data_IF_082088473714
#
_entry.id   IF_082088473714
#
_cell.length_a   1.000
_cell.length_b   1.000
_cell.length_c   1.000
_cell.angle_alpha   90.00
_cell.angle_beta   90.00
_cell.angle_gamma   90.00
#
_symmetry.space_group_name_H-M   'P 1'
#
loop_
_entity.id
_entity.type
_entity.pdbx_description
1 polymer ?
#
# COMPACT_ATOMS: atom_id res chain seq x y z
N UNK A 1 11.00 9.48 -10.78
CA UNK A 1 10.63 8.57 -9.69
C UNK A 1 10.74 7.28 -9.62
N UNK A 2 11.94 6.69 -8.93
CA UNK A 2 11.99 5.15 -9.10
C UNK A 2 10.51 4.91 -8.68
N UNK A 3 10.35 3.70 -8.79
CA UNK A 3 8.87 3.00 -8.22
C UNK A 3 9.26 2.04 -7.34
N UNK A 4 8.15 1.78 -6.72
CA UNK A 4 8.36 0.80 -5.66
C UNK A 4 8.18 -0.46 -5.93
N UNK A 5 8.38 -1.94 -4.80
CA UNK A 5 8.44 -3.19 -5.60
C UNK A 5 7.08 -4.00 -5.51
N UNK A 6 6.34 -2.99 -4.04
CA UNK A 6 5.26 -3.30 -3.21
C UNK A 6 4.10 -2.69 -3.20
N UNK A 7 3.13 -2.59 -2.38
CA UNK A 7 1.78 -1.89 -2.30
C UNK A 7 1.38 -2.25 -0.89
N UNK A 8 1.08 -1.63 0.10
CA UNK A 8 0.20 -1.76 1.10
C UNK A 8 -0.55 -0.81 1.53
N UNK A 9 -2.11 -1.43 1.35
CA UNK A 9 -2.84 -0.36 1.77
C UNK A 9 -3.70 -0.70 3.03
N UNK A 10 -3.65 0.05 4.44
CA UNK A 10 -3.93 0.01 5.64
C UNK A 10 -3.09 -0.31 6.72
N UNK A 11 -2.77 1.06 7.19
CA UNK A 11 -1.82 1.03 8.34
C UNK A 11 -2.50 1.09 9.62
N UNK A 12 -2.80 -0.08 9.74
CA UNK A 12 -3.19 -0.49 11.32
C UNK A 12 -2.17 -0.85 12.10
N UNK A 13 -2.04 -1.42 12.95
CA UNK A 13 -1.02 -2.11 13.94
C UNK A 13 -0.25 -3.29 12.56
N UNK A 14 -1.07 -4.43 12.02
CA UNK A 14 -0.95 -5.61 11.57
C UNK A 14 -0.27 -5.12 9.99
N UNK A 15 -0.91 -4.15 9.45
CA UNK A 15 -0.41 -3.49 8.00
C UNK A 15 0.87 -2.42 8.07
N UNK A 16 0.84 -1.96 9.19
CA UNK A 16 2.09 -1.24 9.44
C UNK A 16 3.37 -1.85 9.92
N UNK A 17 2.79 -3.07 10.55
CA UNK A 17 4.72 -4.12 10.86
C UNK A 17 4.60 -4.99 9.60
N UNK A 18 3.63 -5.45 8.75
CA UNK A 18 3.57 -6.10 7.51
C UNK A 18 4.80 -4.93 6.48
N UNK A 19 4.04 -3.72 6.40
CA UNK A 19 4.95 -2.93 5.38
C UNK A 19 6.27 -2.91 6.24
N UNK A 20 6.88 -2.60 7.08
CA UNK A 20 8.44 -2.91 7.80
C UNK A 20 9.28 -4.17 7.21
N UNK A 21 8.63 -5.23 7.71
CA UNK A 21 8.73 -6.36 7.50
C UNK A 21 9.22 -6.78 5.99
N UNK A 22 8.58 -5.90 5.20
CA UNK A 22 8.85 -6.25 3.52
C UNK A 22 9.81 -5.38 3.14
N UNK A 23 9.60 -4.34 3.59
CA UNK A 23 11.10 -3.20 3.60
C UNK A 23 12.53 -3.52 4.06
N UNK A 24 12.55 -4.38 5.46
CA UNK A 24 13.64 -4.67 6.22
C UNK A 24 14.24 -6.07 5.35
N UNK A 25 13.50 -6.60 4.26
CA UNK A 25 14.07 -7.49 3.21
C UNK A 25 14.45 -7.04 2.04
N UNK A 26 15.00 -5.75 2.35
CA UNK A 26 15.42 -4.35 1.13
C UNK A 26 13.93 -3.76 -0.02
N UNK A 27 12.78 -4.51 0.11
CA UNK A 27 12.13 -3.76 -0.79
C UNK A 27 11.82 -2.60 -0.31
N UNK A 28 11.09 -2.05 -1.71
CA UNK A 28 10.80 -0.60 -1.40
C UNK A 28 9.18 -0.72 -1.74
N UNK A 29 8.16 -0.05 -0.46
CA UNK A 29 7.22 -0.06 -0.24
C UNK A 29 6.59 1.15 -0.56
N UNK A 30 5.29 1.21 -1.34
CA UNK A 30 4.78 2.20 -1.61
C UNK A 30 3.57 1.87 -0.14
N UNK A 31 2.64 3.09 0.36
CA UNK A 31 1.84 3.05 1.33
C UNK A 31 0.72 3.61 1.23
N UNK A 32 -0.35 3.32 1.70
CA UNK A 32 -2.19 4.02 1.38
C UNK A 32 -2.53 4.10 2.72
N UNK A 33 -3.25 4.80 2.81
CA UNK A 33 -4.46 4.54 4.24
C UNK A 33 -5.37 5.88 3.63
N UNK A 34 -6.66 5.43 3.68
CA UNK A 34 -8.17 5.91 3.34
C UNK A 34 -7.76 7.62 4.07
N UNK A 35 -7.65 7.69 5.24
CA UNK A 35 -7.05 8.45 6.85
C UNK A 35 -5.46 8.86 6.08
N UNK A 36 -5.46 9.90 5.62
CA UNK A 36 -3.99 10.46 4.98
C UNK A 36 -2.95 10.76 6.10
N UNK A 37 -3.40 11.13 7.38
CA UNK A 37 -2.86 11.72 8.57
C UNK A 37 -2.75 10.20 9.19
N UNK A 38 -2.61 9.27 9.16
CA UNK A 38 -2.03 7.87 9.28
C UNK A 38 -0.70 7.56 8.46
N UNK A 39 -0.81 8.04 6.90
CA UNK A 39 0.24 7.91 5.99
C UNK A 39 1.31 8.78 6.31
N UNK A 40 0.76 10.20 6.47
CA UNK A 40 2.07 10.82 7.23
C UNK A 40 2.92 11.01 8.56
N UNK A 41 1.75 10.35 9.70
CA UNK A 41 2.80 9.54 10.92
C UNK A 41 3.32 8.48 10.54
N UNK A 42 3.01 7.80 9.58
CA UNK A 42 3.86 6.28 9.41
C UNK A 42 5.17 7.08 8.82
N UNK A 43 4.99 7.74 7.79
CA UNK A 43 5.86 8.06 7.06
C UNK A 43 7.18 9.08 7.91
N UNK A 44 6.75 9.87 9.06
CA UNK A 44 7.42 10.22 9.67
C UNK A 44 8.06 9.70 10.63
N UNK A 45 7.44 8.82 11.43
CA UNK A 45 8.25 7.42 12.25
C UNK A 45 9.30 6.88 11.43
N UNK A 46 9.15 6.60 10.38
CA UNK A 46 10.13 5.74 9.15
C UNK A 46 10.58 6.17 8.60
N UNK A 47 11.28 7.77 8.70
CA UNK A 47 11.40 8.37 7.91
C UNK A 47 13.17 8.19 6.81
N UNK A 48 13.35 7.55 7.65
CA UNK A 48 14.80 6.70 6.88
C UNK A 48 14.87 5.27 6.45
N UNK A 49 13.72 4.95 6.03
CA UNK A 49 13.24 3.65 5.42
C UNK A 49 13.09 4.00 4.03
N UNK A 50 12.38 2.82 3.35
CA UNK A 50 12.25 3.18 2.20
C UNK A 50 10.93 2.95 1.60
N UNK A 51 10.35 4.16 2.38
CA UNK A 51 8.37 4.04 1.91
C UNK A 51 8.39 5.44 1.03
N UNK A 52 7.08 5.11 0.26
CA UNK A 52 6.19 6.05 -0.60
C UNK A 52 4.67 6.00 -0.06
N UNK A 53 4.53 7.45 0.37
CA UNK A 53 3.29 7.43 0.72
C UNK A 53 2.69 7.89 -0.34
N UNK A 54 1.23 7.79 -0.30
CA UNK A 54 0.00 8.17 -1.31
C UNK A 54 -0.82 8.72 -0.88
N UNK A 55 -1.39 9.65 -1.53
CA UNK A 55 -2.22 10.43 -0.58
C UNK A 55 -4.39 10.10 -1.80
N UNK A 56 -3.67 9.21 -2.46
CA UNK A 56 -5.04 8.69 -3.67
C UNK A 56 -4.72 7.58 -4.37
N UNK A 57 -5.42 6.75 -4.64
CA UNK A 57 -5.38 5.26 -5.30
C UNK A 57 -4.77 5.46 -6.37
N UNK A 58 -4.66 6.52 -7.38
CA UNK A 58 -4.01 6.91 -8.77
C UNK A 58 -2.69 6.90 -8.49
N UNK A 59 -2.00 7.44 -7.37
CA UNK A 59 -1.11 7.85 -7.07
C UNK A 59 -0.16 6.71 -6.41
N UNK A 60 -0.84 6.19 -5.69
CA UNK A 60 -0.40 4.22 -4.71
C UNK A 60 -0.57 3.96 -6.09
N UNK A 61 -1.10 3.43 -7.10
CA UNK A 61 -0.88 2.58 -8.33
C UNK A 61 0.28 3.21 -9.19
N UNK A 62 0.03 4.22 -9.58
CA UNK A 62 1.57 5.02 -10.19
C UNK A 62 3.37 4.75 -9.71
N UNK A 63 2.91 4.48 -8.32
CA UNK A 63 4.06 4.75 -7.62
C UNK A 63 4.67 3.06 -7.55
N UNK A 64 4.12 1.82 -7.93
CA UNK A 64 3.94 0.93 -7.84
C UNK A 64 4.37 -0.06 -9.39
N UNK A 65 6.11 -0.50 -9.52
CA UNK A 65 6.39 -1.17 -10.59
C UNK A 65 5.75 -2.29 -10.79
N UNK A 66 5.28 -3.28 -12.75
CA UNK A 66 4.75 -3.81 -12.99
C UNK A 66 4.99 -5.14 -12.94
N UNK A 67 4.83 -6.33 -13.18
CA UNK A 67 3.40 -6.12 -12.83
C UNK A 67 3.55 -5.84 -10.90
N UNK A 68 2.30 -5.45 -10.41
CA UNK A 68 2.13 -4.63 -9.51
C UNK A 68 1.25 -5.60 -8.28
N UNK A 69 2.45 -5.57 -7.21
CA UNK A 69 1.63 -6.54 -6.02
C UNK A 69 1.34 -5.89 -5.34
N UNK A 70 -0.25 -5.53 -4.73
CA UNK A 70 -0.86 -4.74 -3.51
C UNK A 70 -1.74 -5.24 -2.56
N UNK A 71 -1.21 -5.36 -1.69
CA UNK A 71 -1.64 -5.90 -0.17
C UNK A 71 -2.65 -5.26 0.03
N UNK A 72 -3.60 -5.69 0.77
CA UNK A 72 -4.82 -5.08 1.61
C UNK A 72 -5.31 -5.68 2.83
N UNK A 73 -4.84 -4.73 3.55
CA UNK A 73 -5.26 -4.75 5.01
C UNK A 73 -5.70 -3.67 5.93
N UNK A 74 -7.05 -4.33 5.74
CA UNK A 74 -7.99 -3.70 6.29
C UNK A 74 -8.59 -4.00 7.27
N UNK A 75 -10.20 -3.63 7.42
CA UNK A 75 -11.19 -4.78 8.22
C UNK A 75 -11.85 -5.43 7.36
N UNK A 76 -11.77 -7.32 7.69
CA UNK A 76 -12.60 -7.97 6.78
C UNK A 76 -14.06 -7.33 6.22
N UNK A 77 -14.59 -8.15 5.30
CA UNK A 77 -15.84 -7.46 4.84
C UNK A 77 -16.34 -6.94 4.06
N UNK A 78 -17.06 -5.93 4.08
CA UNK A 78 -17.67 -4.71 3.08
C UNK A 78 -16.17 -3.71 3.20
N UNK A 79 -15.37 -3.40 3.96
CA UNK A 79 -14.27 -2.14 3.91
C UNK A 79 -13.11 -3.05 2.97
N UNK A 80 -12.86 -4.68 2.71
CA UNK A 80 -12.26 -5.13 1.71
C UNK A 80 -12.58 -4.81 0.23
N UNK A 81 -14.08 -5.02 0.20
CA UNK A 81 -15.24 -4.96 -1.07
C UNK A 81 -15.31 -3.53 -1.70
N UNK A 82 -15.20 -2.87 -1.03
CA UNK A 82 -14.59 -1.19 -0.69
C UNK A 82 -13.42 -0.83 -1.81
N UNK A 83 -12.56 -1.42 -1.07
CA UNK A 83 -10.78 -1.01 -1.28
C UNK A 83 -10.88 -1.32 -2.94
N UNK A 84 -11.22 -2.85 -2.81
CA UNK A 84 -11.06 -3.28 -4.53
C UNK A 84 -11.97 -2.65 -5.84
N UNK A 85 -13.00 -2.26 -5.47
CA UNK A 85 -13.72 -1.60 -5.62
C UNK A 85 -13.27 -0.32 -6.75
N UNK A 86 -12.66 0.80 -5.51
CA UNK A 86 -12.40 1.43 -6.03
C UNK A 86 -10.37 1.96 -6.77
N UNK A 87 -9.93 0.20 -6.21
CA UNK A 87 -8.88 0.36 -6.54
C UNK A 87 -8.63 0.08 -8.22
N UNK A 88 -9.54 -1.03 -8.49
CA UNK A 88 -9.73 -2.08 -9.71
C UNK A 88 -9.24 -0.92 -11.20
N UNK A 89 -10.31 0.39 -11.18
CA UNK A 89 -10.08 1.44 -12.12
C UNK A 89 -8.69 1.51 -12.73
N UNK A 90 -7.68 1.43 -11.61
CA UNK A 90 -6.20 1.99 -11.58
C UNK A 90 -5.47 0.71 -11.90
N UNK A 91 -5.75 -0.11 -11.82
CA UNK A 91 -5.00 -1.41 -12.59
C UNK A 91 -5.10 -1.95 -13.51
N UNK A 92 -4.25 -2.64 -14.27
CA UNK A 92 -4.12 -3.43 -15.38
C UNK A 92 -4.16 -5.03 -15.22
N UNK A 93 -4.11 -5.05 -16.61
CA UNK A 93 -4.36 -6.81 -16.68
C UNK A 93 -3.29 -7.20 -16.14
N UNK A 94 -2.82 -8.30 -15.24
CA UNK A 94 -1.55 -9.12 -14.70
C UNK A 94 -0.89 -8.47 -13.36
N UNK A 95 -1.62 -7.31 -12.92
CA UNK A 95 -1.70 -6.78 -11.66
C UNK A 95 -1.98 -7.60 -10.60
N UNK A 96 -1.78 -8.02 -9.35
CA UNK A 96 -1.91 -8.87 -8.33
C UNK A 96 -2.45 -8.00 -7.27
N UNK A 97 -3.79 -8.29 -6.83
CA UNK A 97 -4.26 -7.98 -5.56
C UNK A 97 -4.09 -9.18 -4.45
N UNK A 98 -3.72 -8.99 -3.07
CA UNK A 98 -3.47 -10.08 -2.06
C UNK A 98 -4.48 -9.52 -0.84
N UNK A 99 -5.42 -10.11 -0.49
CA UNK A 99 -6.29 -9.58 0.86
C UNK A 99 -5.80 -10.59 1.56
N UNK A 100 -5.65 -9.54 2.92
CA UNK A 100 -4.63 -10.15 4.11
C UNK A 100 -5.52 -10.17 5.20
N UNK A 101 -6.47 -9.71 5.45
CA UNK A 101 -7.40 -9.50 6.16
C UNK A 101 -8.75 -8.41 6.39
#
# INVERSE_FOLDING_TARGET
MELTDFGLIGLGVMGSALSRNVESRGYKVSVYNRNYKKTEAFLKEYAHEQFVGAKDYKTFVRSIARPRKIMIMVKAGAPVDAVITDLVPHLQKGDIIIDGG
#
